data_IF_236122219999
#
_entry.id   IF_236122219999
#
_cell.length_a   1.000
_cell.length_b   1.000
_cell.length_c   1.000
_cell.angle_alpha   90.00
_cell.angle_beta   90.00
_cell.angle_gamma   90.00
#
_symmetry.space_group_name_H-M   'P 1'
#
loop_
_entity.id
_entity.type
_entity.pdbx_description
1 polymer ?
#
# COMPACT_ATOMS: atom_id res chain seq x y z
N UNK A 1 -16.36 3.55 26.73
CA UNK A 1 -15.74 3.69 25.69
C UNK A 1 -15.95 2.20 24.96
N UNK A 2 -16.45 2.22 23.74
CA UNK A 2 -16.25 1.18 22.83
C UNK A 2 -15.10 -0.08 22.93
N UNK A 3 -14.07 0.30 23.45
CA UNK A 3 -13.29 -0.04 23.27
C UNK A 3 -12.63 -0.70 24.40
N UNK A 4 -13.59 -0.76 25.50
CA UNK A 4 -13.55 -2.17 26.58
C UNK A 4 -14.32 -2.92 26.62
N UNK A 5 -15.63 -3.03 25.53
CA UNK A 5 -16.32 -4.02 25.08
C UNK A 5 -16.01 -4.74 23.94
N UNK A 6 -14.83 -4.13 23.09
CA UNK A 6 -14.66 -4.55 21.28
C UNK A 6 -13.27 -5.25 21.47
N UNK A 7 -12.60 -5.44 20.30
CA UNK A 7 -10.90 -5.97 20.35
C UNK A 7 -10.54 -4.61 19.76
N UNK A 8 -9.53 -3.86 20.43
CA UNK A 8 -8.84 -2.94 19.63
C UNK A 8 -7.46 -3.07 19.21
N UNK A 9 -7.21 -2.50 18.65
CA UNK A 9 -5.62 -2.34 17.90
C UNK A 9 -4.78 -2.16 19.07
N UNK A 10 -4.00 -3.24 19.47
CA UNK A 10 -3.51 -3.47 20.86
C UNK A 10 -1.57 -3.11 20.16
N UNK A 11 -1.04 -1.95 20.22
CA UNK A 11 0.14 -1.24 18.87
C UNK A 11 1.21 -2.83 19.68
N UNK A 12 1.03 -3.13 21.04
CA UNK A 12 2.26 -4.13 21.26
C UNK A 12 2.04 -5.49 21.01
N UNK A 13 1.23 -5.95 20.71
CA UNK A 13 1.11 -6.83 19.45
C UNK A 13 1.27 -7.33 18.03
N UNK A 14 1.78 -5.86 17.36
CA UNK A 14 2.08 -5.04 15.83
C UNK A 14 3.36 -5.48 15.79
N UNK A 15 3.82 -6.38 15.14
CA UNK A 15 5.35 -6.56 14.92
C UNK A 15 6.34 -6.49 13.78
N UNK A 16 7.40 -6.99 13.67
CA UNK A 16 8.24 -6.97 12.56
C UNK A 16 9.08 -7.90 12.31
N UNK A 17 8.71 -9.14 13.93
CA UNK A 17 9.88 -10.09 14.16
C UNK A 17 10.05 -11.20 13.65
N UNK A 18 9.08 -11.77 12.57
CA UNK A 18 9.87 -12.65 11.67
C UNK A 18 10.58 -11.78 10.58
N UNK A 19 10.08 -10.88 9.87
CA UNK A 19 10.68 -9.79 9.06
C UNK A 19 12.17 -9.54 9.50
N UNK A 20 12.00 -8.93 10.71
CA UNK A 20 13.60 -8.89 11.65
C UNK A 20 14.04 -10.36 11.95
N UNK A 21 14.16 -11.05 11.54
CA UNK A 21 14.90 -12.47 11.84
C UNK A 21 15.16 -12.87 13.24
N UNK A 22 13.94 -11.96 14.06
CA UNK A 22 14.68 -11.92 16.36
C UNK A 22 13.57 -13.31 16.30
N UNK A 23 13.13 -14.25 15.40
CA UNK A 23 11.99 -15.43 15.46
C UNK A 23 13.27 -16.75 16.22
N UNK A 24 12.98 -17.20 17.54
CA UNK A 24 14.04 -18.43 17.63
C UNK A 24 13.85 -19.76 16.33
N UNK A 25 14.71 -20.40 16.32
CA UNK A 25 14.87 -21.78 15.95
C UNK A 25 13.21 -22.49 16.18
N UNK A 26 12.29 -22.29 16.30
CA UNK A 26 11.26 -23.03 16.76
C UNK A 26 10.19 -24.57 15.83
N UNK A 27 10.15 -25.78 15.98
CA UNK A 27 9.72 -26.72 15.70
C UNK A 27 8.44 -25.82 14.50
N UNK A 28 7.57 -25.16 14.95
CA UNK A 28 6.51 -24.35 14.48
C UNK A 28 7.18 -22.67 13.72
N UNK A 29 7.45 -22.80 12.28
CA UNK A 29 8.08 -21.51 11.28
C UNK A 29 6.75 -21.12 11.30
N UNK A 30 6.77 -19.42 10.60
CA UNK A 30 6.11 -18.64 10.48
C UNK A 30 5.56 -19.01 8.62
N UNK A 31 4.96 -18.70 8.11
CA UNK A 31 4.26 -19.03 6.44
C UNK A 31 4.92 -17.77 5.92
N UNK A 32 4.70 -16.56 6.49
CA UNK A 32 4.64 -15.40 5.69
C UNK A 32 5.27 -14.56 7.11
N UNK A 33 5.99 -13.55 6.14
CA UNK A 33 6.64 -11.88 6.68
C UNK A 33 5.93 -11.53 7.73
N UNK A 34 4.74 -11.67 7.46
CA UNK A 34 3.98 -10.72 7.95
C UNK A 34 2.49 -11.31 8.34
N UNK A 35 1.75 -11.11 9.97
CA UNK A 35 0.56 -11.45 10.52
C UNK A 35 -0.56 -10.64 10.13
N UNK A 36 -1.59 -10.58 10.14
CA UNK A 36 -3.06 -10.49 10.11
C UNK A 36 -2.76 -8.97 10.94
N UNK A 37 -2.48 -9.00 12.09
CA UNK A 37 -2.40 -7.79 12.68
C UNK A 37 -1.64 -6.65 11.76
N UNK A 38 -0.53 -6.76 11.38
CA UNK A 38 0.34 -6.09 10.58
C UNK A 38 -0.06 -6.09 9.63
N UNK A 39 -0.36 -6.40 8.95
CA UNK A 39 -1.18 -6.61 7.30
C UNK A 39 -2.00 -5.20 7.30
N UNK A 40 -3.27 -5.67 8.47
CA UNK A 40 -4.29 -4.56 8.41
C UNK A 40 -4.01 -3.39 8.90
N UNK A 41 -2.78 -3.47 9.77
CA UNK A 41 -2.54 -1.61 10.66
C UNK A 41 -1.80 -1.26 9.25
N UNK A 42 -0.75 -1.86 8.57
CA UNK A 42 -0.50 -1.37 7.40
C UNK A 42 -0.93 -1.12 5.85
N UNK A 43 -2.05 -1.74 5.78
CA UNK A 43 -2.83 -1.31 5.23
C UNK A 43 -3.90 0.23 5.04
N UNK A 44 -4.20 0.03 6.26
CA UNK A 44 -4.60 1.69 6.90
C UNK A 44 -3.90 2.48 6.93
N UNK A 45 -2.69 2.46 7.00
CA UNK A 45 -1.47 3.48 7.12
C UNK A 45 -1.12 3.79 5.51
N UNK A 46 -1.24 2.87 5.19
CA UNK A 46 -0.57 2.97 3.25
C UNK A 46 -2.27 4.00 2.87
N UNK A 47 -3.41 3.49 2.99
CA UNK A 47 -3.99 4.71 2.46
C UNK A 47 -4.38 5.90 3.06
N UNK A 48 -3.90 5.96 4.10
CA UNK A 48 -3.95 6.93 4.76
C UNK A 48 -2.99 8.00 4.52
N UNK A 49 -1.50 7.71 4.30
CA UNK A 49 -0.52 8.19 4.21
C UNK A 49 -0.55 9.05 2.63
N UNK A 50 -0.59 7.83 1.54
CA UNK A 50 -0.86 8.03 -0.17
C UNK A 50 -2.08 9.04 -0.11
N UNK A 51 -2.92 8.48 0.43
CA UNK A 51 -4.19 9.20 -0.10
C UNK A 51 -4.75 8.37 -1.25
N UNK A 52 -4.72 7.00 -1.66
CA UNK A 52 -5.38 6.01 -2.38
C UNK A 52 -5.72 4.87 -1.87
N UNK A 53 -6.14 3.93 -2.95
CA UNK A 53 -6.87 2.70 -2.23
C UNK A 53 -5.53 1.79 -2.29
N UNK A 54 -5.30 0.84 -1.05
CA UNK A 54 -4.31 -0.01 -1.19
C UNK A 54 -4.47 -1.04 -2.69
N UNK A 55 -5.90 -1.53 -2.87
CA UNK A 55 -6.34 -2.13 -4.58
C UNK A 55 -5.23 -1.45 -5.45
N UNK A 56 -4.86 -0.22 -5.56
CA UNK A 56 -4.03 0.61 -6.63
C UNK A 56 -2.68 0.35 -6.97
N UNK A 57 -2.15 -0.42 -5.62
CA UNK A 57 -0.64 -0.51 -5.41
C UNK A 57 -0.31 -1.46 -6.39
N UNK A 58 0.52 -0.81 -7.29
CA UNK A 58 1.21 -2.28 -7.98
C UNK A 58 2.40 -2.60 -8.10
N UNK A 59 2.47 -3.58 -8.20
CA UNK A 59 4.22 -4.68 -7.77
C UNK A 59 5.26 -3.69 -8.01
N UNK A 60 5.32 -2.78 -8.93
CA UNK A 60 6.58 -2.24 -9.69
C UNK A 60 6.32 -0.76 -9.03
N UNK A 61 6.93 -0.25 -7.49
CA UNK A 61 7.09 1.05 -6.73
C UNK A 61 8.04 2.32 -7.22
N UNK A 62 8.32 3.45 -7.37
CA UNK A 62 9.30 4.04 -7.53
C UNK A 62 9.18 5.03 -6.74
N UNK A 63 9.97 5.32 -5.77
CA UNK A 63 10.06 6.83 -5.04
C UNK A 63 10.87 7.70 -5.45
N UNK A 64 10.29 8.97 -5.47
CA UNK A 64 10.92 10.40 -5.29
C UNK A 64 10.60 11.13 -4.70
N UNK A 65 11.85 12.51 -4.69
CA UNK A 65 11.80 13.10 -3.22
C UNK A 65 11.70 14.60 -4.05
N UNK A 66 10.84 14.68 -4.83
CA UNK A 66 10.89 15.96 -5.98
C UNK A 66 9.43 15.75 -6.47
N UNK A 67 8.73 16.67 -6.66
CA UNK A 67 7.15 16.75 -6.95
C UNK A 67 6.88 17.24 -7.98
N UNK A 68 8.62 17.33 -9.41
CA UNK A 68 8.64 17.73 -10.46
C UNK A 68 8.38 16.35 -11.04
N UNK A 69 8.90 15.12 -10.60
CA UNK A 69 8.58 13.71 -11.19
C UNK A 69 7.43 13.46 -11.10
N UNK A 70 6.15 13.60 -10.16
CA UNK A 70 5.33 13.57 -10.37
C UNK A 70 4.20 13.75 -11.11
N UNK A 71 4.63 15.34 -11.52
CA UNK A 71 4.21 15.92 -12.63
C UNK A 71 4.47 15.30 -14.58
N UNK A 72 5.83 15.12 -13.89
CA UNK A 72 5.82 14.31 -15.11
C UNK A 72 5.45 12.95 -15.44
N UNK A 73 5.14 12.39 -14.50
CA UNK A 73 4.82 10.85 -14.32
C UNK A 73 3.37 10.69 -14.72
N UNK A 74 2.63 11.72 -14.38
CA UNK A 74 0.81 12.01 -14.05
C UNK A 74 1.15 12.18 -16.22
N UNK A 75 1.77 13.33 -16.30
CA UNK A 75 1.67 13.65 -17.53
C UNK A 75 1.81 12.35 -18.88
N UNK A 76 3.10 11.48 -18.60
CA UNK A 76 3.30 10.37 -19.53
C UNK A 76 1.96 9.51 -19.41
N UNK A 77 1.80 9.17 -17.68
CA UNK A 77 0.60 8.38 -17.57
C UNK A 77 -0.60 8.75 -18.42
N UNK A 78 -0.94 9.94 -18.36
CA UNK A 78 -2.54 10.35 -19.18
C UNK A 78 -2.46 9.38 -20.96
N UNK A 79 -0.85 10.11 -21.13
CA UNK A 79 -0.54 10.23 -22.87
C UNK A 79 -0.43 8.34 -22.83
N UNK A 80 -0.22 7.25 -21.73
CA UNK A 80 -0.55 5.71 -22.04
C UNK A 80 -1.53 5.46 -21.56
N UNK A 81 -2.54 6.22 -21.13
CA UNK A 81 -4.16 5.79 -20.74
C UNK A 81 -4.79 5.85 -22.60
N UNK A 82 -4.37 7.31 -22.84
CA UNK A 82 -5.04 7.54 -23.79
C UNK A 82 -4.76 6.78 -25.03
N UNK A 83 -3.74 6.03 -25.01
CA UNK A 83 -3.01 5.13 -25.75
C UNK A 83 -3.99 3.89 -26.35
N UNK A 84 -4.67 3.44 -27.22
CA UNK A 84 -5.09 1.70 -27.23
C UNK A 84 -4.20 1.19 -27.48
N UNK A 85 -2.67 1.02 -27.50
CA UNK A 85 -1.75 0.35 -27.62
C UNK A 85 -1.37 0.24 -26.69
N UNK A 86 -1.52 1.02 -25.89
CA UNK A 86 -0.67 0.78 -24.60
C UNK A 86 -1.46 -0.28 -23.33
N UNK A 87 -0.95 -0.79 -22.50
CA UNK A 87 -1.03 -1.59 -21.45
C UNK A 87 -1.85 -0.68 -20.38
N UNK A 88 -1.94 0.38 -19.34
CA UNK A 88 -1.87 0.86 -18.87
C UNK A 88 -3.67 1.40 -19.19
N UNK A 89 -4.52 1.14 -18.63
CA UNK A 89 -6.03 1.31 -18.57
C UNK A 89 -6.57 2.64 -17.86
N UNK A 90 -5.64 2.82 -16.61
CA UNK A 90 -6.42 3.75 -15.61
C UNK A 90 -5.06 4.39 -14.96
N UNK A 91 -5.46 5.72 -14.61
CA UNK A 91 -3.94 6.58 -12.89
C UNK A 91 -5.23 6.32 -12.05
N UNK A 92 -4.89 5.96 -11.05
CA UNK A 92 -4.79 6.17 -9.72
C UNK A 92 -4.55 7.01 -8.76
N UNK A 93 -4.92 8.69 -8.18
CA UNK A 93 -4.61 9.51 -7.98
C UNK A 93 -4.61 10.16 -6.39
N UNK A 94 -3.46 10.55 -6.07
CA UNK A 94 -3.79 10.72 -4.39
C UNK A 94 -4.78 11.91 -4.17
N UNK A 95 -5.72 11.68 -3.08
CA UNK A 95 -7.17 12.08 -2.87
C UNK A 95 -8.28 11.36 -4.08
N UNK A 96 -7.88 9.70 -3.97
CA UNK A 96 -9.22 9.27 -4.48
C UNK A 96 -9.95 9.17 -5.57
N UNK A 97 -8.93 9.98 -6.93
CA UNK A 97 -9.81 10.49 -8.18
C UNK A 97 -8.82 9.27 -8.81
N UNK A 98 -9.96 8.38 -9.87
CA UNK A 98 -9.40 8.41 -10.96
C UNK A 98 -9.42 8.66 -12.50
N UNK A 99 -8.27 8.54 -13.25
CA UNK A 99 -8.68 8.89 -14.59
C UNK A 99 -8.25 7.48 -15.61
N UNK A 100 -9.35 7.38 -16.35
CA UNK A 100 -9.39 6.52 -17.26
C UNK A 100 -9.64 7.16 -18.90
N UNK A 101 -9.58 6.47 -19.76
CA UNK A 101 -9.45 7.25 -21.12
C UNK A 101 -10.74 7.44 -21.39
N UNK A 102 -12.47 7.16 -20.96
CA UNK A 102 -13.74 7.49 -21.42
C UNK A 102 -13.97 8.44 -20.24
#
# INVERSE_FOLDING_TARGET
SLAKYFPTTDLSKIGDDITDGLIDDSELLPLSHFDALRTDFSLARLKHYTGTLPEDVQPYILFTNYNRYVDEFVRWACAQVADKNSPYCALSCAGFQQITAD
#
